data_IF_842881301689
#
_entry.id   IF_842881301689
#
_cell.length_a   1.000
_cell.length_b   1.000
_cell.length_c   1.000
_cell.angle_alpha   90.00
_cell.angle_beta   90.00
_cell.angle_gamma   90.00
#
_symmetry.space_group_name_H-M   'P 1'
#
loop_
_entity.id
_entity.type
_entity.pdbx_description
1 polymer ?
#
# COMPACT_ATOMS: atom_id res chain seq x y z
N UNK A 1 28.28 -15.77 4.41
CA UNK A 1 27.59 -13.95 4.79
C UNK A 1 27.17 -13.35 3.88
N UNK A 2 28.10 -13.39 2.56
CA UNK A 2 27.53 -12.98 1.42
C UNK A 2 25.99 -13.40 1.14
N UNK A 3 25.35 -14.36 0.99
CA UNK A 3 23.98 -14.72 1.25
C UNK A 3 23.05 -14.36 2.09
N UNK A 4 23.43 -14.07 3.03
CA UNK A 4 22.35 -12.92 3.93
C UNK A 4 22.35 -11.68 3.64
N UNK A 5 23.89 -11.41 3.09
CA UNK A 5 23.43 -9.36 2.83
C UNK A 5 23.23 -9.41 1.93
N UNK A 6 22.79 -10.57 0.78
CA UNK A 6 22.03 -10.32 -0.60
C UNK A 6 20.53 -10.71 -0.45
N UNK A 7 20.24 -11.06 0.69
CA UNK A 7 18.87 -10.98 1.47
C UNK A 7 18.65 -10.14 1.88
N UNK A 8 18.98 -9.66 2.39
CA UNK A 8 18.57 -7.79 3.22
C UNK A 8 18.64 -7.07 2.37
N UNK A 9 19.57 -7.20 1.36
CA UNK A 9 19.28 -6.13 0.16
C UNK A 9 18.13 -5.87 0.11
N UNK A 10 18.17 -7.54 -0.65
CA UNK A 10 16.51 -7.81 -1.54
C UNK A 10 15.07 -7.23 -0.57
N UNK A 11 15.37 -7.34 0.60
CA UNK A 11 14.18 -7.36 1.56
C UNK A 11 14.07 -5.60 2.06
N UNK A 12 15.17 -4.81 1.99
CA UNK A 12 15.49 -3.87 1.84
C UNK A 12 14.68 -2.98 0.48
N UNK A 13 15.60 -3.58 -0.59
CA UNK A 13 14.55 -2.88 -1.92
C UNK A 13 12.93 -3.07 -1.75
N UNK A 14 12.52 -4.27 -1.76
CA UNK A 14 11.23 -4.52 -1.70
C UNK A 14 10.97 -3.54 -0.76
N UNK A 15 11.09 -3.27 0.73
CA UNK A 15 10.94 -1.97 1.83
C UNK A 15 10.97 -0.54 1.18
N UNK A 16 11.52 -0.22 0.55
CA UNK A 16 11.86 0.98 -0.40
C UNK A 16 10.51 0.94 -1.69
N UNK A 17 10.68 -0.14 -2.21
CA UNK A 17 9.97 -0.08 -3.45
C UNK A 17 7.99 0.21 -2.71
N UNK A 18 7.55 -0.58 -2.07
CA UNK A 18 6.52 -0.47 -1.39
C UNK A 18 6.14 0.87 -0.70
N UNK A 19 7.30 1.58 0.52
CA UNK A 19 7.05 2.52 0.71
C UNK A 19 7.01 3.96 -0.22
N UNK A 20 7.88 4.07 -1.21
CA UNK A 20 8.08 4.83 -2.23
C UNK A 20 6.48 4.84 -2.89
N UNK A 21 6.48 3.38 -3.55
CA UNK A 21 4.91 3.67 -4.19
C UNK A 21 4.22 3.83 -3.47
N UNK A 22 3.54 3.76 -2.28
CA UNK A 22 2.24 3.68 -1.84
C UNK A 22 2.58 5.13 -1.56
N UNK A 23 3.59 6.06 -1.19
CA UNK A 23 3.42 6.77 -1.28
C UNK A 23 3.23 8.11 -2.41
N UNK A 24 3.76 7.32 -3.77
CA UNK A 24 3.32 7.81 -5.10
C UNK A 24 1.93 7.72 -5.38
N UNK A 25 1.64 6.39 -4.85
CA UNK A 25 -0.06 6.40 -5.18
C UNK A 25 -0.74 7.23 -4.58
N UNK A 26 -0.81 7.09 -2.96
CA UNK A 26 -1.61 8.28 -1.82
C UNK A 26 -1.38 9.86 -2.64
N UNK A 27 -0.27 10.01 -2.86
CA UNK A 27 -0.61 11.15 -3.58
C UNK A 27 -1.07 11.49 -5.17
N UNK A 28 -1.01 10.39 -5.68
CA UNK A 28 -1.73 10.31 -6.94
C UNK A 28 -3.24 10.80 -6.80
N UNK A 29 -4.06 9.93 -5.72
CA UNK A 29 -5.06 10.05 -5.06
C UNK A 29 -5.05 11.38 -4.80
N UNK A 30 -4.72 11.64 -3.92
CA UNK A 30 -5.08 13.07 -3.37
C UNK A 30 -4.72 14.38 -4.06
N UNK A 31 -4.06 14.39 -5.30
CA UNK A 31 -3.73 15.94 -6.31
C UNK A 31 -4.19 15.12 -7.48
N UNK A 32 -4.40 13.83 -7.72
CA UNK A 32 -4.96 13.53 -8.99
C UNK A 32 -6.65 13.03 -9.28
N UNK A 33 -6.57 12.48 -8.11
CA UNK A 33 -8.45 12.07 -7.90
C UNK A 33 -9.05 12.83 -7.22
N UNK A 34 -8.99 12.91 -5.93
CA UNK A 34 -10.03 14.02 -4.72
C UNK A 34 -8.87 15.55 -4.37
N UNK A 35 -8.97 15.94 -5.54
CA UNK A 35 -8.72 17.19 -5.05
C UNK A 35 -9.48 17.49 -3.38
N UNK A 36 -10.92 18.05 -3.08
CA UNK A 36 -11.33 17.95 -2.07
C UNK A 36 -11.89 16.55 -1.28
N UNK A 37 -11.60 16.21 -0.16
CA UNK A 37 -11.94 15.18 0.59
C UNK A 37 -13.72 14.34 0.45
N UNK A 38 -13.34 13.47 0.13
CA UNK A 38 -14.74 12.98 -0.45
C UNK A 38 -15.36 12.62 0.84
N UNK A 39 -17.06 12.96 0.29
CA UNK A 39 -18.17 13.03 1.21
C UNK A 39 -17.82 12.01 2.39
N UNK A 40 -18.48 10.71 1.54
CA UNK A 40 -18.22 8.76 1.94
C UNK A 40 -16.70 8.54 3.26
N UNK A 41 -15.82 9.43 2.66
CA UNK A 41 -14.28 9.31 3.40
C UNK A 41 -14.68 9.94 4.71
N UNK A 42 -15.16 11.25 4.80
CA UNK A 42 -15.54 11.65 5.90
C UNK A 42 -16.46 11.58 6.84
N UNK A 43 -17.51 10.90 6.27
CA UNK A 43 -18.67 9.99 6.83
C UNK A 43 -18.16 8.77 8.04
N UNK A 44 -17.25 7.93 6.96
CA UNK A 44 -16.64 6.44 7.91
C UNK A 44 -15.73 6.99 8.60
N UNK A 45 -14.80 8.41 8.58
CA UNK A 45 -13.78 8.45 9.51
C UNK A 45 -14.72 8.95 11.03
N UNK A 46 -15.53 9.68 10.95
CA UNK A 46 -16.49 10.37 11.97
C UNK A 46 -17.33 9.31 12.82
N UNK A 47 -18.21 7.90 11.79
CA UNK A 47 -18.52 6.67 12.29
C UNK A 47 -17.29 5.85 13.30
N UNK A 48 -16.15 6.34 12.59
CA UNK A 48 -15.00 5.31 13.93
C UNK A 48 -14.62 6.00 14.61
N UNK A 49 -14.40 7.39 14.63
CA UNK A 49 -14.18 8.00 16.15
C UNK A 49 -16.08 8.09 16.71
N UNK A 50 -16.80 7.93 16.59
CA UNK A 50 -17.70 8.11 17.63
C UNK A 50 -17.37 6.67 17.91
N UNK A 51 -17.30 5.27 17.21
CA UNK A 51 -17.02 4.40 18.38
C UNK A 51 -15.91 3.98 18.98
N UNK A 52 -14.90 4.63 18.80
CA UNK A 52 -13.83 4.81 19.20
C UNK A 52 -14.05 5.80 20.63
N UNK A 53 -14.86 6.67 20.69
CA UNK A 53 -15.07 6.99 22.01
C UNK A 53 -14.16 8.58 22.06
N UNK A 54 -13.10 8.75 20.74
CA UNK A 54 -12.31 10.05 21.04
C UNK A 54 -13.05 11.34 20.57
N UNK A 55 -14.07 11.80 21.10
CA UNK A 55 -14.65 13.32 20.66
C UNK A 55 -13.49 14.49 20.59
N UNK A 56 -12.71 13.89 21.26
CA UNK A 56 -11.53 15.02 20.80
C UNK A 56 -10.54 14.90 19.62
N UNK A 57 -10.74 14.14 18.48
CA UNK A 57 -10.72 14.44 16.82
C UNK A 57 -11.58 14.89 16.54
N UNK A 58 -12.60 15.60 16.60
CA UNK A 58 -13.59 16.16 15.72
C UNK A 58 -13.50 17.42 15.14
N UNK A 59 -12.51 17.72 15.41
CA UNK A 59 -12.16 19.08 14.37
C UNK A 59 -11.75 18.55 12.78
N UNK A 60 -12.41 19.33 12.00
CA UNK A 60 -12.29 18.92 10.74
C UNK A 60 -11.18 18.60 9.92
N UNK A 61 -9.81 19.54 10.46
CA UNK A 61 -8.51 19.27 10.45
C UNK A 61 -7.98 18.08 10.80
N UNK A 62 -8.24 17.62 11.92
CA UNK A 62 -8.03 16.46 12.59
C UNK A 62 -8.42 15.46 11.45
N UNK A 63 -9.53 15.19 11.42
CA UNK A 63 -10.44 14.05 10.26
C UNK A 63 -9.78 14.42 8.79
N UNK A 64 -9.43 15.23 8.55
CA UNK A 64 -8.88 15.29 7.18
C UNK A 64 -7.15 14.72 7.22
N UNK A 65 -6.23 15.10 8.19
CA UNK A 65 -5.16 14.67 8.46
C UNK A 65 -5.51 13.25 8.92
N UNK A 66 -5.99 12.48 9.57
CA UNK A 66 -6.59 11.13 10.28
C UNK A 66 -6.65 10.44 9.18
N UNK A 67 -7.74 10.81 7.99
CA UNK A 67 -7.84 10.52 6.57
C UNK A 67 -6.94 10.05 5.84
N UNK A 68 -6.37 11.32 5.52
CA UNK A 68 -4.86 11.59 4.66
C UNK A 68 -3.80 10.17 5.30
N UNK A 69 -3.41 10.15 6.80
CA UNK A 69 -2.92 8.62 7.28
C UNK A 69 -3.31 8.00 7.19
N UNK A 70 -4.44 7.48 7.03
CA UNK A 70 -4.87 6.11 7.05
C UNK A 70 -5.39 5.54 5.12
N UNK A 71 -5.29 6.46 4.16
CA UNK A 71 -5.20 6.52 2.96
C UNK A 71 -3.77 6.00 2.63
N UNK A 72 -2.60 6.98 3.52
CA UNK A 72 -1.51 6.21 3.06
C UNK A 72 -1.01 4.99 3.14
N UNK A 73 -1.65 4.44 4.69
CA UNK A 73 -0.94 3.41 4.80
C UNK A 73 -1.95 1.88 3.98
N UNK A 74 -3.38 2.39 3.97
CA UNK A 74 -3.58 1.93 2.94
C UNK A 74 -3.16 1.60 1.45
N UNK A 75 -2.49 2.56 0.99
CA UNK A 75 -2.00 2.72 -0.29
C UNK A 75 -0.68 1.84 0.05
N UNK A 76 -0.01 1.57 0.68
CA UNK A 76 1.24 0.63 0.99
C UNK A 76 0.60 -0.58 1.25
N UNK A 77 -0.39 -1.25 1.50
CA UNK A 77 -1.22 -2.58 1.87
C UNK A 77 -1.29 -2.76 0.10
N UNK A 78 -2.02 -2.28 -0.20
CA UNK A 78 -2.49 -2.11 -2.12
C UNK A 78 -1.17 -2.70 -2.65
N UNK A 79 0.10 -1.51 -2.31
CA UNK A 79 1.34 -1.88 -3.03
C UNK A 79 2.04 -3.09 -2.99
N UNK A 80 2.20 -3.55 -1.47
CA UNK A 80 2.30 -4.29 -0.88
C UNK A 80 1.82 -5.90 -1.60
N UNK A 81 0.44 -5.51 -1.70
CA UNK A 81 -0.69 -6.86 -2.07
C UNK A 81 -0.05 -6.83 -3.69
N UNK A 82 -0.01 -5.83 -4.43
CA UNK A 82 0.36 -5.93 -6.20
C UNK A 82 1.70 -6.62 -6.23
N UNK A 83 2.93 -6.49 -5.16
CA UNK A 83 4.00 -6.97 -5.45
C UNK A 83 4.31 -8.43 -5.03
N UNK A 84 3.21 -8.41 -4.10
CA UNK A 84 3.40 -9.96 -3.79
C UNK A 84 2.79 -10.63 -4.97
N UNK A 85 1.33 -10.02 -5.63
CA UNK A 85 0.89 -11.14 -6.44
C UNK A 85 1.78 -10.93 -7.91
N UNK A 86 1.91 -9.96 -8.34
CA UNK A 86 3.01 -10.24 -9.34
C UNK A 86 4.26 -10.96 -9.00
N UNK A 87 4.88 -11.16 -8.14
CA UNK A 87 5.71 -12.12 -8.05
C UNK A 87 5.34 -13.71 -7.99
N UNK A 88 4.22 -13.51 -7.44
CA UNK A 88 3.60 -15.04 -7.85
C UNK A 88 3.05 -15.37 -9.06
N UNK A 89 2.82 -14.47 -9.55
CA UNK A 89 2.43 -14.65 -11.19
C UNK A 89 3.89 -15.31 -11.69
N UNK A 90 4.42 -14.09 -11.35
CA UNK A 90 6.09 -14.28 -12.36
C UNK A 90 6.37 -15.51 -12.58
N UNK A 91 6.26 -16.26 -11.13
CA UNK A 91 7.07 -17.18 -10.56
C UNK A 91 6.30 -18.56 -10.77
N UNK A 92 4.76 -18.44 -11.07
CA UNK A 92 4.21 -19.68 -12.02
C UNK A 92 4.22 -19.28 -13.82
N UNK A 93 4.53 -18.52 -13.92
CA UNK A 93 5.02 -18.32 -15.70
C UNK A 93 6.51 -19.11 -15.63
N UNK A 94 7.39 -18.71 -14.63
CA UNK A 94 9.24 -19.11 -14.97
C UNK A 94 9.25 -20.71 -15.11
N UNK A 95 8.09 -20.74 -13.47
CA UNK A 95 7.86 -22.67 -13.53
C UNK A 95 7.29 -23.37 -14.88
N UNK A 96 6.56 -22.45 -15.30
CA UNK A 96 5.87 -23.14 -16.66
C UNK A 96 6.85 -23.00 -18.05
N UNK A 97 7.36 -22.46 -18.14
CA UNK A 97 8.36 -22.02 -19.22
C UNK A 97 9.53 -22.97 -18.93
N UNK A 98 10.24 -23.13 -17.72
CA UNK A 98 11.38 -24.05 -17.55
C UNK A 98 10.69 -26.15 -17.52
N UNK A 99 9.41 -26.06 -17.96
CA UNK A 99 8.60 -27.12 -17.80
C UNK A 99 8.42 -27.48 -18.96
N UNK A 100 8.32 -26.56 -19.93
CA UNK A 100 8.24 -26.87 -21.34
C UNK A 100 9.56 -27.18 -22.07
N UNK A 101 10.94 -26.90 -21.42
CA UNK A 101 11.99 -26.47 -22.29
C UNK A 101 12.53 -27.99 -22.12
N UNK A 102 12.23 -28.13 -20.38
CA UNK A 102 12.68 -30.30 -20.52
C UNK A 102 12.30 -31.75 -20.89
N UNK A 103 11.17 -30.80 -22.34
CA UNK A 103 10.90 -31.95 -22.60
C UNK A 103 11.10 -32.21 -24.56
N UNK A 104 11.96 -31.45 -25.06
CA UNK A 104 12.83 -31.95 -25.79
C UNK A 104 14.38 -32.64 -26.03
#
# INVERSE_FOLDING_TARGET
>A
MKRKVLVAAHVVALALVIFIGGVCLARYLAYGIFYEMPIWMYDSMRFVLDHTGNADLRDPDDISILSMLFSLVACWIIIAIVVITLYRIAMRFVRRTLNSSGQG
#
